data_IF_542325431179
#
_entry.id   IF_542325431179
#
_cell.length_a   1.000
_cell.length_b   1.000
_cell.length_c   1.000
_cell.angle_alpha   90.00
_cell.angle_beta   90.00
_cell.angle_gamma   90.00
#
_symmetry.space_group_name_H-M   'P 1'
#
loop_
_entity.id
_entity.type
_entity.pdbx_description
1 polymer ?
#
# COMPACT_ATOMS: atom_id res chain seq x y z
N UNK A 1 -4.19 16.03 -25.77
CA UNK A 1 -4.12 15.64 -24.04
C UNK A 1 -5.29 14.26 -24.06
N UNK A 2 -6.74 13.65 -24.71
CA UNK A 2 -7.14 13.02 -24.43
C UNK A 2 -6.81 11.64 -24.30
N UNK A 3 -5.84 11.18 -25.25
CA UNK A 3 -4.85 9.98 -25.87
C UNK A 3 -4.04 9.38 -24.52
N UNK A 4 -3.53 10.27 -23.76
CA UNK A 4 -2.41 10.31 -22.83
C UNK A 4 -2.88 9.52 -21.29
N UNK A 5 -4.48 9.97 -21.16
CA UNK A 5 -5.32 9.82 -20.25
C UNK A 5 -6.21 8.51 -20.29
N UNK A 6 -6.44 8.17 -21.43
CA UNK A 6 -7.11 6.92 -22.06
C UNK A 6 -5.41 5.89 -21.95
N UNK A 7 -4.18 6.08 -21.91
CA UNK A 7 -2.86 5.31 -22.07
C UNK A 7 -2.79 4.82 -20.43
N UNK A 8 -3.03 5.74 -19.40
CA UNK A 8 -3.10 5.63 -18.25
C UNK A 8 -3.83 4.57 -17.79
N UNK A 9 -4.96 4.93 -18.04
CA UNK A 9 -6.12 4.18 -17.50
C UNK A 9 -5.74 2.61 -17.81
N UNK A 10 -5.36 2.31 -19.66
CA UNK A 10 -5.06 1.04 -19.57
C UNK A 10 -3.30 0.04 -18.69
N UNK A 11 -2.93 1.16 -18.64
CA UNK A 11 -1.61 0.46 -17.84
C UNK A 11 -2.26 0.32 -16.19
N UNK A 12 -3.08 1.49 -15.92
CA UNK A 12 -3.45 1.01 -14.34
C UNK A 12 -4.33 -0.75 -14.34
N UNK A 13 -5.21 -0.43 -15.78
CA UNK A 13 -5.48 -1.81 -15.42
C UNK A 13 -5.16 -3.34 -15.40
N UNK A 14 -4.26 -2.88 -16.19
CA UNK A 14 -2.86 -4.14 -16.43
C UNK A 14 -1.93 -4.33 -14.58
N UNK A 15 -2.60 -2.82 -14.01
CA UNK A 15 -1.92 -3.09 -12.73
C UNK A 15 -3.02 -3.78 -11.64
N UNK A 16 -4.16 -3.81 -11.54
CA UNK A 16 -5.09 -3.94 -11.35
C UNK A 16 -5.16 -5.80 -11.57
N UNK A 17 -5.12 -5.92 -12.89
CA UNK A 17 -5.53 -7.45 -13.01
C UNK A 17 -4.13 -8.23 -12.85
N UNK A 18 -2.74 -7.57 -12.90
CA UNK A 18 -1.65 -8.14 -12.13
C UNK A 18 -1.96 -8.61 -10.38
N UNK A 19 -2.04 -7.65 -10.01
CA UNK A 19 -2.73 -7.97 -8.15
C UNK A 19 -3.62 -8.63 -8.35
N UNK A 20 -4.76 -8.26 -8.52
CA UNK A 20 -5.96 -9.51 -8.03
C UNK A 20 -5.32 -10.91 -8.68
N UNK A 21 -4.94 -11.44 -9.87
CA UNK A 21 -4.63 -12.73 -10.01
C UNK A 21 -3.49 -13.07 -9.15
N UNK A 22 -2.70 -12.25 -8.77
CA UNK A 22 -1.29 -12.36 -8.10
C UNK A 22 -2.08 -12.42 -6.33
N UNK A 23 -2.33 -11.43 -6.14
CA UNK A 23 -3.85 -12.29 -4.48
C UNK A 23 -4.18 -13.62 -4.45
N UNK A 24 -5.25 -13.28 -5.87
CA UNK A 24 -5.96 -15.33 -5.93
C UNK A 24 -5.46 -16.15 -5.82
N UNK A 25 -4.00 -15.69 -6.33
CA UNK A 25 -3.08 -17.02 -6.45
C UNK A 25 -2.57 -17.32 -5.03
N UNK A 26 -1.93 -16.79 -4.11
CA UNK A 26 -1.61 -16.76 -2.74
C UNK A 26 -2.82 -17.57 -1.97
N UNK A 27 -4.11 -16.96 -1.90
CA UNK A 27 -5.33 -17.60 -1.32
C UNK A 27 -5.46 -18.51 -1.18
N UNK A 28 -5.05 -18.93 -2.83
CA UNK A 28 -5.60 -20.60 -3.59
C UNK A 28 -3.96 -21.45 -2.93
N UNK A 29 -2.83 -21.01 -2.89
CA UNK A 29 -1.97 -21.47 -2.41
C UNK A 29 -1.85 -21.52 -0.87
N UNK A 30 -2.48 -20.59 -0.08
CA UNK A 30 -2.53 -20.74 1.47
C UNK A 30 -3.53 -21.94 1.68
N UNK A 31 -4.99 -21.63 0.88
CA UNK A 31 -6.12 -22.88 1.04
C UNK A 31 -5.38 -24.07 1.05
N UNK A 32 -4.77 -24.40 -0.10
CA UNK A 32 -3.96 -25.49 -0.37
C UNK A 32 -3.45 -26.20 0.95
N UNK A 33 -2.01 -25.60 1.38
CA UNK A 33 -1.52 -25.51 2.59
C UNK A 33 -1.91 -25.86 3.83
N UNK A 34 -3.47 -25.02 3.97
CA UNK A 34 -3.93 -25.30 5.48
C UNK A 34 -4.51 -27.16 5.44
N UNK A 35 -5.27 -27.36 4.37
CA UNK A 35 -6.01 -28.11 3.96
C UNK A 35 -4.74 -29.34 4.51
N UNK A 36 -3.75 -29.43 4.00
CA UNK A 36 -2.48 -30.67 3.99
C UNK A 36 -1.99 -30.60 5.29
N UNK A 37 -1.90 -29.58 5.81
CA UNK A 37 -1.28 -29.04 6.99
C UNK A 37 -2.08 -30.09 8.04
N UNK A 38 -3.45 -29.82 8.30
CA UNK A 38 -4.94 -30.21 8.64
C UNK A 38 -4.88 -31.82 8.12
N UNK A 39 -4.01 -32.55 7.18
CA UNK A 39 -4.38 -34.00 6.82
C UNK A 39 -3.59 -34.34 7.56
N UNK A 40 -2.43 -34.01 7.83
CA UNK A 40 -0.90 -34.26 7.90
C UNK A 40 -1.58 -33.91 10.01
N UNK A 41 -2.46 -33.31 10.53
CA UNK A 41 -2.46 -33.49 11.90
C UNK A 41 -3.18 -34.28 12.49
N UNK A 42 -4.54 -35.09 11.59
CA UNK A 42 -5.52 -35.88 11.84
C UNK A 42 -4.87 -37.47 11.89
N UNK A 43 -3.68 -37.20 11.33
CA UNK A 43 -3.17 -38.42 10.79
C UNK A 43 -2.51 -38.87 11.94
N UNK A 44 -1.74 -38.26 12.70
CA UNK A 44 -0.64 -38.45 13.63
C UNK A 44 -0.86 -37.43 15.26
N UNK A 45 -2.33 -37.51 15.88
CA UNK A 45 -1.82 -36.14 16.66
C UNK A 45 -1.38 -36.45 17.48
N UNK A 46 -0.61 -36.86 17.96
CA UNK A 46 0.56 -36.95 19.77
C UNK A 46 1.35 -36.90 19.92
N UNK A 47 2.24 -36.59 18.54
CA UNK A 47 3.40 -36.51 18.42
C UNK A 47 4.05 -34.94 19.10
N UNK A 48 4.53 -34.51 19.89
CA UNK A 48 5.30 -33.24 20.69
C UNK A 48 5.58 -32.26 19.39
N UNK A 49 6.40 -32.60 18.88
CA UNK A 49 6.73 -32.11 17.53
C UNK A 49 5.93 -31.85 16.31
N UNK A 50 4.72 -32.00 16.49
CA UNK A 50 3.73 -31.86 15.79
C UNK A 50 3.20 -30.31 15.81
N UNK A 51 3.14 -30.19 16.92
CA UNK A 51 2.51 -28.99 17.62
C UNK A 51 3.55 -27.77 17.38
N UNK A 52 4.45 -28.04 17.84
CA UNK A 52 5.38 -26.66 17.30
C UNK A 52 6.21 -26.69 15.54
N UNK A 53 5.64 -28.12 14.87
CA UNK A 53 5.57 -27.54 13.19
C UNK A 53 3.99 -27.08 12.89
N UNK A 54 2.74 -27.23 14.01
CA UNK A 54 2.05 -26.54 13.31
C UNK A 54 1.95 -24.63 13.30
N UNK A 55 2.75 -24.39 14.20
CA UNK A 55 2.78 -23.05 15.20
C UNK A 55 4.00 -22.42 13.91
N UNK A 56 5.16 -22.91 13.32
CA UNK A 56 5.77 -22.61 12.41
C UNK A 56 5.38 -22.35 11.05
N UNK A 57 4.27 -23.86 10.79
CA UNK A 57 3.58 -23.34 9.31
C UNK A 57 2.66 -22.35 9.66
N UNK A 58 2.15 -22.21 10.52
CA UNK A 58 0.56 -21.13 10.56
C UNK A 58 1.51 -19.65 11.14
N UNK A 59 2.32 -19.66 11.19
CA UNK A 59 3.28 -18.17 11.08
C UNK A 59 3.67 -17.80 9.91
N UNK A 60 4.18 -19.04 8.98
CA UNK A 60 4.35 -19.04 7.38
C UNK A 60 3.33 -18.67 6.42
N UNK A 61 2.46 -19.32 6.91
CA UNK A 61 0.66 -19.22 6.46
C UNK A 61 0.48 -17.15 6.24
N UNK A 62 0.45 -17.32 7.39
CA UNK A 62 0.44 -15.67 8.16
C UNK A 62 0.96 -14.69 7.06
N UNK A 63 2.15 -14.58 6.98
CA UNK A 63 2.60 -13.45 6.07
C UNK A 63 2.46 -13.73 4.72
N UNK A 64 2.36 -15.26 3.94
CA UNK A 64 1.14 -14.74 2.80
C UNK A 64 -0.10 -14.22 2.80
N UNK A 65 -0.54 -14.48 4.04
CA UNK A 65 -1.82 -14.22 3.96
C UNK A 65 -1.83 -12.21 3.75
N UNK A 66 -1.00 -11.99 4.84
CA UNK A 66 -1.08 -10.48 5.05
C UNK A 66 -0.71 -9.92 3.47
N UNK A 67 -0.23 -10.67 2.50
CA UNK A 67 1.17 -10.11 1.20
C UNK A 67 -0.44 -10.64 0.50
N UNK A 68 -1.01 -11.18 0.16
CA UNK A 68 -2.60 -11.92 -0.58
C UNK A 68 -3.48 -10.54 -0.18
N UNK A 69 -3.29 -10.17 1.01
CA UNK A 69 -4.24 -9.43 1.68
C UNK A 69 -4.13 -7.70 0.72
N UNK A 70 -2.85 -7.29 1.14
CA UNK A 70 -2.31 -6.18 1.19
C UNK A 70 -2.12 -5.96 -0.54
N UNK A 71 -2.25 -7.45 -1.76
CA UNK A 71 -2.56 -6.76 -3.04
C UNK A 71 -4.18 -6.79 -3.31
N UNK A 72 -4.42 -7.21 -2.62
CA UNK A 72 -6.19 -7.13 -3.04
C UNK A 72 -6.24 -6.34 -2.79
N UNK A 73 -6.37 -5.63 -1.49
CA UNK A 73 -6.62 -3.83 -1.38
C UNK A 73 -5.78 -3.24 -2.02
N UNK A 74 -4.55 -2.78 -2.52
CA UNK A 74 -4.05 -2.33 -3.40
C UNK A 74 -4.93 -2.83 -5.09
N UNK A 75 -5.18 -3.75 -5.18
CA UNK A 75 -6.03 -3.93 -7.13
C UNK A 75 -7.53 -3.27 -6.43
N UNK A 76 -7.87 -3.29 -5.21
CA UNK A 76 -9.42 -2.46 -5.58
C UNK A 76 -8.97 -1.20 -5.34
N UNK A 77 -8.25 -0.54 -4.94
CA UNK A 77 -7.60 0.97 -4.14
C UNK A 77 -7.69 1.31 -5.74
N UNK A 78 -6.32 0.95 -6.70
CA UNK A 78 -5.81 1.11 -8.61
C UNK A 78 -7.53 1.54 -9.19
N UNK A 79 -8.44 0.24 -9.02
CA UNK A 79 -9.13 0.02 -9.57
C UNK A 79 -10.40 1.28 -9.39
N UNK A 80 -10.61 1.57 -7.62
CA UNK A 80 -11.30 2.67 -7.88
C UNK A 80 -10.97 4.19 -8.11
N UNK A 81 -9.25 3.98 -8.11
CA UNK A 81 -8.66 5.17 -8.30
C UNK A 81 -9.03 5.53 -9.77
N UNK A 82 -8.89 4.76 -11.10
CA UNK A 82 -8.68 4.76 -12.36
C UNK A 82 -9.98 4.09 -13.35
N UNK A 83 -10.89 3.15 -12.48
CA UNK A 83 -11.77 3.01 -13.22
C UNK A 83 -13.11 3.29 -12.52
N UNK A 84 -12.99 3.10 -11.00
CA UNK A 84 -14.05 3.88 -10.23
C UNK A 84 -14.59 5.29 -10.45
N UNK A 85 -15.89 5.41 -11.25
CA UNK A 85 -16.31 6.76 -11.48
C UNK A 85 -16.16 8.08 -10.94
N UNK A 86 -15.74 8.45 -10.59
CA UNK A 86 -16.76 9.63 -9.82
C UNK A 86 -17.61 10.52 -11.23
N UNK A 87 -18.58 10.20 -11.63
CA UNK A 87 -19.58 10.51 -12.37
C UNK A 87 -20.40 11.91 -11.63
N UNK A 88 -19.55 12.04 -10.65
CA UNK A 88 -20.13 13.38 -10.17
C UNK A 88 -19.19 14.04 -9.52
N UNK A 89 -18.70 15.14 -10.45
CA UNK A 89 -17.86 16.13 -10.28
C UNK A 89 -18.09 17.47 -11.12
N UNK A 90 -19.04 18.04 -10.60
CA UNK A 90 -19.53 19.41 -10.99
C UNK A 90 -18.51 20.46 -11.23
N UNK A 91 -18.32 21.25 -12.36
CA UNK A 91 -17.52 21.66 -13.44
C UNK A 91 -16.39 22.86 -12.45
N UNK A 92 -16.58 22.70 -11.40
CA UNK A 92 -16.04 23.99 -10.61
C UNK A 92 -14.76 23.71 -9.82
N UNK A 93 -13.98 22.38 -10.04
CA UNK A 93 -12.81 21.72 -9.71
C UNK A 93 -11.66 22.16 -10.99
N UNK A 94 -11.51 23.15 -11.45
CA UNK A 94 -10.66 23.49 -12.32
C UNK A 94 -9.65 24.29 -11.29
N UNK A 95 -8.93 24.13 -10.65
CA UNK A 95 -8.24 24.42 -9.96
C UNK A 95 -6.68 23.89 -10.18
N UNK A 96 -5.94 23.61 -10.80
CA UNK A 96 -4.64 23.55 -10.82
C UNK A 96 -3.83 23.63 -8.78
N UNK A 97 -3.25 22.81 -8.68
CA UNK A 97 -2.80 22.63 -7.99
C UNK A 97 -1.65 20.82 -7.96
N UNK A 98 -0.50 21.22 -8.93
CA UNK A 98 0.51 20.43 -8.94
C UNK A 98 1.19 20.32 -7.88
N UNK A 99 1.07 21.16 -6.71
CA UNK A 99 1.40 20.82 -5.00
C UNK A 99 0.93 19.60 -4.69
N UNK A 100 -0.69 19.28 -4.71
CA UNK A 100 -1.13 18.11 -3.84
C UNK A 100 -0.76 16.60 -4.70
N UNK A 101 -1.06 16.95 -6.26
CA UNK A 101 -0.28 15.46 -6.69
C UNK A 101 1.91 15.04 -6.30
N UNK A 102 2.36 16.33 -6.04
CA UNK A 102 3.89 15.98 -5.65
C UNK A 102 3.73 15.62 -4.25
N UNK A 103 2.79 15.92 -3.35
CA UNK A 103 2.56 15.37 -1.99
C UNK A 103 2.05 14.22 -1.87
N UNK A 104 1.05 13.22 -2.82
CA UNK A 104 0.42 12.44 -2.97
C UNK A 104 1.83 11.14 -3.77
N UNK A 105 2.64 11.63 -4.88
CA UNK A 105 3.54 11.20 -4.92
C UNK A 105 4.83 10.66 -4.02
N UNK A 106 5.27 11.75 -3.57
CA UNK A 106 6.02 11.75 -2.25
C UNK A 106 5.66 10.75 -1.23
N UNK A 107 4.36 10.71 -0.62
CA UNK A 107 3.90 9.65 -0.09
C UNK A 107 3.84 8.65 -0.45
N UNK A 108 3.58 8.05 -1.34
CA UNK A 108 3.34 6.62 -2.48
C UNK A 108 5.39 6.62 -2.78
N UNK A 109 6.03 6.71 -2.52
CA UNK A 109 7.47 6.50 -2.78
C UNK A 109 8.00 6.24 -1.58
N UNK A 110 7.25 7.04 -0.39
CA UNK A 110 8.12 6.15 0.77
C UNK A 110 7.34 5.22 1.23
N UNK A 111 6.39 5.16 1.29
CA UNK A 111 5.40 4.16 1.43
C UNK A 111 6.11 2.52 0.31
N UNK A 112 6.39 2.93 -0.60
CA UNK A 112 6.96 1.62 -1.86
C UNK A 112 8.16 1.23 -1.01
N UNK A 113 9.38 2.81 -0.59
CA UNK A 113 10.17 2.07 0.37
C UNK A 113 10.46 1.17 1.65
N UNK A 114 9.37 1.82 2.31
CA UNK A 114 8.97 0.96 3.35
C UNK A 114 9.04 -0.38 3.32
N UNK A 115 8.18 -0.50 2.22
CA UNK A 115 7.78 -2.23 2.39
C UNK A 115 8.83 -2.93 1.91
N UNK A 116 9.62 -2.01 0.84
CA UNK A 116 10.83 -2.92 0.28
C UNK A 116 11.54 -3.37 1.75
N UNK A 117 11.86 -2.26 2.18
CA UNK A 117 12.81 -2.55 3.79
C UNK A 117 12.06 -3.70 4.03
N UNK A 118 11.02 -3.79 4.76
CA UNK A 118 10.37 -4.77 5.46
C UNK A 118 10.76 -5.95 4.80
N UNK A 119 10.89 -6.31 3.55
CA UNK A 119 10.77 -7.33 2.47
C UNK A 119 12.29 -7.59 2.37
N UNK A 120 13.21 -7.36 2.83
CA UNK A 120 14.94 -7.08 3.16
C UNK A 120 15.28 -8.22 4.63
N UNK A 121 13.87 -7.73 5.67
CA UNK A 121 13.94 -8.03 7.05
C UNK A 121 13.67 -9.19 7.40
N UNK A 122 12.69 -9.26 6.38
CA UNK A 122 11.83 -10.75 6.70
C UNK A 122 12.85 -11.78 5.52
N UNK A 123 13.63 -11.57 4.45
CA UNK A 123 14.01 -12.79 3.87
C UNK A 123 15.81 -13.04 4.98
N UNK A 124 15.84 -12.74 5.97
CA UNK A 124 16.91 -13.17 6.94
C UNK A 124 17.92 -12.83 6.66
N UNK A 125 18.67 -11.16 5.47
CA UNK A 125 19.40 -11.41 5.42
C UNK A 125 20.66 -10.43 6.51
N UNK A 126 21.84 -10.76 6.10
CA UNK A 126 22.85 -10.40 7.73
C UNK A 126 22.47 -9.18 7.83
N UNK A 127 22.87 -8.89 9.35
CA UNK A 127 22.79 -7.69 10.26
C UNK A 127 22.77 -6.68 9.57
N UNK A 128 24.48 -6.76 8.89
CA UNK A 128 25.01 -5.52 8.19
C UNK A 128 23.99 -4.90 7.20
N UNK A 129 23.76 -6.05 6.11
CA UNK A 129 23.15 -5.70 5.07
C UNK A 129 21.88 -5.03 5.42
N UNK A 130 21.18 -5.66 6.43
CA UNK A 130 19.90 -5.16 6.67
C UNK A 130 20.31 -3.36 7.31
N UNK A 131 21.13 -3.24 8.22
CA UNK A 131 21.56 -2.15 8.53
C UNK A 131 21.80 -0.84 7.80
N UNK A 132 22.94 -1.64 6.26
CA UNK A 132 22.98 -0.35 5.59
C UNK A 132 21.70 -0.25 4.74
N UNK A 133 21.32 -1.34 4.41
CA UNK A 133 19.81 -0.76 3.43
C UNK A 133 18.91 0.11 3.93
N UNK A 134 18.67 -0.34 5.69
CA UNK A 134 18.16 0.26 6.23
C UNK A 134 18.36 1.75 6.46
N UNK A 135 19.60 2.13 6.67
CA UNK A 135 20.60 3.38 6.43
C UNK A 135 19.84 4.20 5.24
N UNK A 136 19.96 3.63 4.53
CA UNK A 136 20.53 4.37 3.03
C UNK A 136 18.67 4.75 2.56
N UNK A 137 17.98 3.45 2.93
CA UNK A 137 16.46 4.35 2.56
C UNK A 137 16.05 5.42 3.83
N UNK A 138 16.33 5.48 4.88
CA UNK A 138 15.82 6.23 5.45
C UNK A 138 16.44 7.66 5.17
N UNK A 139 17.73 7.65 4.98
CA UNK A 139 18.57 9.12 4.40
C UNK A 139 17.09 9.48 3.39
N UNK A 140 17.04 8.65 2.27
CA UNK A 140 16.19 9.23 1.27
C UNK A 140 15.01 9.46 1.79
N UNK A 141 14.09 8.73 2.89
CA UNK A 141 12.83 9.65 2.89
C UNK A 141 12.97 10.44 3.89
N UNK A 142 14.34 10.55 4.96
CA UNK A 142 14.18 11.81 5.55
C UNK A 142 14.97 13.05 4.60
N UNK A 143 15.51 12.94 3.85
CA UNK A 143 15.94 13.47 2.87
C UNK A 143 14.40 14.53 1.67
N UNK A 144 13.09 13.76 1.56
CA UNK A 144 12.22 14.02 1.37
C UNK A 144 10.95 14.76 1.84
N UNK A 145 11.29 14.05 3.32
CA UNK A 145 10.52 14.26 4.75
C UNK A 145 10.75 16.35 4.57
N UNK A 146 12.50 16.08 5.03
CA UNK A 146 12.58 17.46 5.11
C UNK A 146 12.30 18.57 3.86
N UNK A 147 12.40 17.97 2.57
CA UNK A 147 11.77 18.95 1.12
C UNK A 147 10.68 19.21 1.54
N UNK A 148 9.70 18.30 1.99
CA UNK A 148 8.08 18.36 2.08
C UNK A 148 8.09 19.92 3.20
N UNK A 149 9.03 19.62 4.17
CA UNK A 149 8.85 20.79 5.74
C UNK A 149 8.78 22.20 5.46
N UNK A 150 10.33 22.22 4.30
CA UNK A 150 10.74 23.64 3.95
C UNK A 150 9.91 24.13 2.98
N UNK A 151 8.86 23.34 2.12
CA UNK A 151 8.02 23.63 0.80
C UNK A 151 6.64 24.44 1.45
N UNK A 152 6.23 23.21 2.59
CA UNK A 152 4.85 23.55 3.13
C UNK A 152 4.88 24.81 3.76
N UNK A 153 5.60 25.63 3.99
CA UNK A 153 5.94 26.74 4.90
C UNK A 153 5.75 27.49 4.34
N UNK A 154 4.98 27.77 2.93
CA UNK A 154 5.25 28.88 1.84
C UNK A 154 3.25 28.84 1.66
N UNK A 155 2.72 28.12 1.91
CA UNK A 155 0.78 28.18 1.70
C UNK A 155 0.27 28.95 2.99
N UNK A 156 -0.13 29.81 2.53
CA UNK A 156 -0.55 31.01 3.52
C UNK A 156 -2.13 29.93 4.15
N UNK A 157 -2.53 30.24 5.29
CA UNK A 157 -3.97 29.79 5.28
C UNK A 157 -4.80 30.84 4.78
N UNK A 158 -5.40 30.71 3.65
CA UNK A 158 -6.85 31.31 2.95
C UNK A 158 -8.44 30.81 3.76
N UNK A 159 -8.50 32.03 4.84
CA UNK A 159 -10.27 32.23 4.70
C UNK A 159 -11.01 31.19 5.56
N UNK A 160 -10.74 31.77 7.27
CA UNK A 160 -11.85 31.63 7.75
C UNK A 160 -12.67 32.67 7.88
N UNK A 161 -14.15 32.42 7.04
CA UNK A 161 -14.42 33.73 6.75
C UNK A 161 -15.24 34.29 8.42
N UNK A 162 -15.57 35.39 8.66
CA UNK A 162 -16.02 35.58 10.08
C UNK A 162 -17.37 35.30 10.02
N UNK A 163 -17.76 35.23 10.91
CA UNK A 163 -19.57 34.84 11.37
C UNK A 163 -20.31 36.07 11.19
N UNK A 164 -21.05 36.17 10.39
CA UNK A 164 -22.13 37.34 9.63
C UNK A 164 -23.08 37.60 10.68
N UNK A 165 -22.37 38.98 12.14
CA UNK A 165 -23.30 39.08 12.95
C UNK A 165 -23.99 40.16 12.82
N UNK A 166 -25.52 40.14 13.22
CA UNK A 166 -26.52 40.85 13.34
C UNK A 166 -26.60 42.32 12.37
N UNK A 167 -27.86 42.21 12.10
CA UNK A 167 -28.42 43.92 11.24
C UNK A 167 -29.60 43.64 10.56
N UNK A 168 -30.93 43.52 11.48
CA UNK A 168 -32.48 43.55 11.43
C UNK A 168 -33.00 44.31 12.73
N UNK A 169 -32.33 45.91 12.82
CA UNK A 169 -33.45 46.43 13.77
C UNK A 169 -33.96 47.55 12.39
#
# INVERSE_FOLDING_TARGET
>A
MRRVFSLVRYIAMLGVLASAILSGALYLAILIGTVQALGHFAAEPLAEHSVRDLLHRAIEQTDMLLVATTLLIVSIGLYSLFIGALDRVPPSLEITSFSSLKEKLIALVVAVLAVHFYSVVTAGGEGEEILLKGAAIGIVIGALAVFMIVRSSHGSPEGEAPPAGDGYR
#
